data_IF_471217688529
#
_entry.id   IF_471217688529
#
_cell.length_a   1.000
_cell.length_b   1.000
_cell.length_c   1.000
_cell.angle_alpha   90.00
_cell.angle_beta   90.00
_cell.angle_gamma   90.00
#
_symmetry.space_group_name_H-M   'P 1'
#
loop_
_entity.id
_entity.type
_entity.pdbx_description
1 polymer ?
#
# COMPACT_ATOMS: atom_id res chain seq x y z
N UNK A 1 -6.04 -14.63 4.91
CA UNK A 1 -7.51 -15.38 3.81
C UNK A 1 -8.22 -13.70 3.83
N UNK A 2 -8.55 -13.45 2.51
CA UNK A 2 -9.31 -12.46 2.01
C UNK A 2 -10.61 -12.87 1.66
N UNK A 3 -11.76 -12.11 2.32
CA UNK A 3 -13.17 -12.56 1.78
C UNK A 3 -13.15 -11.58 0.22
N UNK A 4 -14.31 -12.23 -0.21
CA UNK A 4 -14.81 -11.29 -1.21
C UNK A 4 -14.65 -9.68 -1.58
N UNK A 5 -14.07 -8.54 -0.53
CA UNK A 5 -13.70 -7.75 -1.00
C UNK A 5 -12.56 -7.81 -1.54
N UNK A 6 -11.57 -8.80 -1.33
CA UNK A 6 -10.73 -8.78 -1.94
C UNK A 6 -10.73 -8.00 -3.14
N UNK A 7 -11.23 -8.45 -4.39
CA UNK A 7 -11.15 -7.86 -5.57
C UNK A 7 -11.90 -6.52 -6.08
N UNK A 8 -12.36 -5.88 -5.63
CA UNK A 8 -12.68 -4.58 -5.35
C UNK A 8 -12.01 -3.62 -4.78
N UNK A 9 -11.16 -3.87 -3.60
CA UNK A 9 -10.09 -3.31 -2.91
C UNK A 9 -8.67 -3.33 -3.47
N UNK A 10 -8.37 -4.51 -4.30
CA UNK A 10 -7.40 -4.50 -5.08
C UNK A 10 -7.34 -4.00 -6.25
N UNK A 11 -8.62 -4.01 -6.76
CA UNK A 11 -9.00 -3.16 -8.42
C UNK A 11 -8.78 -1.86 -8.23
N UNK A 12 -9.33 -1.24 -6.88
CA UNK A 12 -8.85 0.23 -6.63
C UNK A 12 -7.62 0.86 -6.60
N UNK A 13 -7.31 -0.06 -5.75
CA UNK A 13 -5.38 0.24 -5.35
C UNK A 13 -4.93 0.42 -6.87
N UNK A 14 -4.90 -0.79 -7.34
CA UNK A 14 -4.50 -0.60 -8.71
C UNK A 14 -4.76 0.38 -9.65
N UNK A 15 -6.19 0.62 -9.49
CA UNK A 15 -6.66 2.21 -10.48
C UNK A 15 -5.78 3.21 -9.85
N UNK A 16 -5.67 3.64 -8.76
CA UNK A 16 -5.10 4.80 -7.93
C UNK A 16 -3.52 4.96 -8.37
N UNK A 17 -3.06 3.54 -8.30
CA UNK A 17 -1.88 3.16 -8.54
C UNK A 17 -1.49 3.54 -10.16
N UNK A 18 -2.55 3.35 -10.95
CA UNK A 18 -1.92 3.90 -12.74
C UNK A 18 -2.46 5.06 -12.36
N UNK A 19 -2.76 6.08 -11.73
CA UNK A 19 -3.53 7.35 -11.87
C UNK A 19 -2.00 7.92 -11.14
N UNK A 20 -1.00 7.14 -10.85
CA UNK A 20 0.54 8.00 -10.04
C UNK A 20 1.63 7.81 -10.61
N UNK A 21 2.18 8.90 -10.60
CA UNK A 21 3.45 8.70 -11.11
C UNK A 21 4.89 7.58 -10.79
N UNK A 22 4.94 6.71 -11.31
CA UNK A 22 5.34 5.76 -10.58
C UNK A 22 6.51 5.38 -10.75
N UNK A 23 6.70 6.07 -12.43
CA UNK A 23 8.70 5.52 -12.87
C UNK A 23 9.65 6.34 -12.19
N UNK A 24 10.62 5.57 -11.82
CA UNK A 24 11.64 5.73 -10.84
C UNK A 24 11.59 5.90 -9.65
N UNK A 25 10.54 5.60 -9.19
CA UNK A 25 10.33 5.97 -7.72
C UNK A 25 10.71 4.43 -6.69
N UNK A 26 10.80 4.68 -5.74
CA UNK A 26 10.75 3.80 -4.41
C UNK A 26 9.88 3.58 -4.13
N UNK A 27 9.41 2.52 -4.02
CA UNK A 27 7.75 1.86 -3.33
C UNK A 27 7.92 0.34 -2.37
N UNK A 28 7.09 0.48 -1.10
CA UNK A 28 6.88 0.43 -0.35
C UNK A 28 5.54 -0.58 -0.32
N UNK A 29 4.99 -2.23 -0.74
CA UNK A 29 3.98 -2.44 -0.50
C UNK A 29 4.10 -3.05 0.95
N UNK A 30 3.14 -2.41 1.57
CA UNK A 30 3.42 -3.10 3.35
C UNK A 30 1.76 -3.61 3.19
N UNK A 31 2.22 -5.32 4.04
CA UNK A 31 1.00 -6.18 4.00
C UNK A 31 0.81 -6.59 2.71
N UNK A 32 1.67 -7.03 2.03
CA UNK A 32 1.98 -7.53 0.72
C UNK A 32 1.31 -8.12 0.23
N UNK A 33 0.66 -9.57 0.80
CA UNK A 33 0.17 -10.87 1.18
C UNK A 33 0.83 -11.23 -0.20
N UNK A 34 0.55 -11.90 -1.22
CA UNK A 34 0.99 -12.28 -2.86
C UNK A 34 1.94 -11.27 -3.46
N UNK A 35 2.23 -10.18 -3.21
CA UNK A 35 2.99 -9.43 -3.75
C UNK A 35 2.08 -8.20 -5.08
N UNK A 36 1.28 -8.60 -4.84
CA UNK A 36 0.25 -7.81 -6.39
C UNK A 36 0.76 -6.72 -6.70
N UNK A 37 0.61 -6.15 -5.63
CA UNK A 37 0.71 -4.07 -5.84
C UNK A 37 1.96 -3.69 -6.46
N UNK A 38 2.89 -4.78 -5.32
CA UNK A 38 4.26 -3.88 -5.90
C UNK A 38 4.85 -4.89 -6.89
N UNK A 39 3.99 -6.08 -7.04
CA UNK A 39 4.81 -6.31 -8.50
C UNK A 39 4.25 -5.01 -9.83
N UNK A 40 2.81 -4.68 -9.26
CA UNK A 40 2.24 -3.95 -10.73
C UNK A 40 3.37 -2.60 -10.80
N UNK A 41 3.59 -2.09 -9.28
CA UNK A 41 4.27 -1.11 -9.23
C UNK A 41 5.68 -1.36 -10.52
N UNK A 42 6.12 -2.48 -9.99
CA UNK A 42 7.62 -2.54 -10.94
C UNK A 42 7.12 -3.06 -12.26
N UNK A 43 5.95 -3.21 -12.52
CA UNK A 43 5.69 -3.39 -14.36
C UNK A 43 5.42 -2.02 -15.17
N UNK A 44 4.90 -0.61 -13.95
CA UNK A 44 4.48 0.06 -14.02
C UNK A 44 6.10 1.38 -13.89
N UNK A 45 7.37 0.90 -14.24
CA UNK A 45 8.40 1.11 -13.99
C UNK A 45 8.97 1.71 -12.75
N UNK A 46 8.60 1.65 -11.25
CA UNK A 46 9.22 1.75 -10.05
C UNK A 46 10.45 1.22 -10.27
N UNK A 47 11.56 2.11 -9.67
CA UNK A 47 13.07 1.56 -9.73
C UNK A 47 13.11 0.20 -8.59
N UNK A 48 12.21 0.52 -7.23
CA UNK A 48 12.37 -0.07 -6.28
C UNK A 48 11.02 -0.54 -5.94
N UNK A 49 10.79 -1.82 -5.64
CA UNK A 49 9.95 -1.97 -4.50
C UNK A 49 10.41 -3.26 -3.42
N UNK A 50 10.00 -2.93 -2.15
CA UNK A 50 10.00 -3.58 -1.53
C UNK A 50 8.38 -4.11 -1.03
N UNK A 51 8.67 -5.38 -0.22
CA UNK A 51 7.69 -6.19 0.59
C UNK A 51 7.40 -6.38 1.48
N UNK A 52 6.86 -6.42 2.56
CA UNK A 52 6.61 -6.39 3.99
C UNK A 52 5.21 -7.15 4.39
N UNK A 53 5.57 -8.61 4.97
CA UNK A 53 4.51 -9.11 5.73
C UNK A 53 4.42 -9.52 6.84
N UNK A 54 3.83 -9.50 7.54
CA UNK A 54 3.57 -9.93 9.17
C UNK A 54 3.75 -12.06 9.06
N UNK A 55 2.83 -11.86 7.90
CA UNK A 55 2.63 -13.61 7.73
C UNK A 55 3.95 -14.08 6.90
N UNK A 56 4.55 -14.88 7.46
CA UNK A 56 5.79 -16.01 6.69
C UNK A 56 5.02 -16.67 5.37
N UNK A 57 4.03 -16.67 5.22
CA UNK A 57 3.43 -17.84 4.02
C UNK A 57 3.36 -16.66 3.19
N UNK A 58 2.49 -15.54 3.58
CA UNK A 58 2.46 -14.59 2.55
C UNK A 58 3.75 -14.10 2.00
N UNK A 59 5.01 -14.00 2.82
CA UNK A 59 5.99 -13.15 2.21
C UNK A 59 7.00 -14.30 1.42
N UNK A 60 6.57 -15.73 1.46
CA UNK A 60 6.82 -16.65 0.85
C UNK A 60 6.36 -16.77 -0.70
N UNK A 61 4.85 -16.13 -0.69
CA UNK A 61 4.03 -16.40 -1.71
C UNK A 61 4.32 -15.21 -2.59
N UNK A 62 4.74 -13.78 -2.26
CA UNK A 62 5.10 -13.02 -2.65
C UNK A 62 6.45 -12.93 -3.56
N UNK A 63 7.90 -13.72 -2.80
CA UNK A 63 8.95 -13.94 -3.33
C UNK A 63 8.86 -15.00 -4.65
N UNK A 64 7.49 -16.10 -4.18
CA UNK A 64 7.64 -17.02 -5.39
C UNK A 64 7.10 -16.14 -6.58
N UNK A 65 5.88 -15.57 -6.75
CA UNK A 65 5.35 -14.60 -7.47
C UNK A 65 6.53 -13.40 -8.33
N UNK A 66 6.89 -12.72 -7.85
CA UNK A 66 7.96 -12.23 -8.35
C UNK A 66 8.79 -13.06 -9.02
N UNK A 67 9.70 -14.43 -8.49
CA UNK A 67 10.14 -14.96 -9.27
C UNK A 67 9.98 -15.28 -10.76
N UNK A 68 7.94 -15.95 -10.49
CA UNK A 68 7.15 -16.15 -11.82
C UNK A 68 6.91 -14.92 -12.84
N UNK A 69 7.37 -14.23 -11.81
CA UNK A 69 7.27 -12.53 -13.74
C UNK A 69 8.73 -11.93 -13.77
N UNK A 70 9.98 -12.98 -13.45
CA UNK A 70 11.35 -12.32 -13.81
C UNK A 70 11.43 -10.99 -12.86
N UNK A 71 11.42 -11.16 -11.77
CA UNK A 71 11.19 -10.11 -10.54
C UNK A 71 12.58 -10.46 -9.53
N UNK A 72 13.07 -9.26 -9.13
CA UNK A 72 14.16 -9.59 -8.35
C UNK A 72 13.78 -8.19 -7.00
N UNK A 73 13.37 -8.67 -5.40
CA UNK A 73 12.80 -7.73 -4.65
C UNK A 73 13.05 -7.79 -3.42
N UNK A 74 13.62 -7.49 -2.53
CA UNK A 74 13.41 -7.40 -0.62
C UNK A 74 12.14 -7.62 -0.77
N UNK A 75 11.93 -9.20 0.47
CA UNK A 75 11.04 -9.36 0.98
C UNK A 75 11.01 -9.46 2.62
N UNK A 76 10.54 -8.82 3.26
CA UNK A 76 10.77 -9.15 4.78
C UNK A 76 9.44 -9.52 5.17
N UNK A 77 9.88 -10.45 6.64
CA UNK A 77 8.64 -10.84 7.10
C UNK A 77 8.76 -9.47 8.79
N UNK A 78 7.63 -8.87 8.70
CA UNK A 78 7.58 -7.76 9.86
C UNK A 78 6.71 -6.93 9.73
N UNK A 79 6.12 -6.53 11.39
CA UNK A 79 4.85 -6.19 11.52
C UNK A 79 4.80 -4.11 10.85
N UNK A 80 3.86 -4.27 10.02
CA UNK A 80 3.54 -3.25 8.71
C UNK A 80 5.23 -2.78 8.87
N UNK A 81 5.50 -1.31 8.92
CA UNK A 81 6.48 -0.67 8.19
C UNK A 81 7.14 -0.30 9.47
N UNK A 82 7.55 -1.31 10.82
CA UNK A 82 8.26 -1.27 12.01
C UNK A 82 9.71 -1.36 11.55
N UNK A 83 10.06 -2.42 10.99
CA UNK A 83 11.24 -2.66 10.67
C UNK A 83 11.64 -1.85 9.02
N UNK A 84 10.81 -1.30 8.70
CA UNK A 84 11.38 -1.05 6.99
C UNK A 84 12.50 0.43 7.49
N UNK A 85 13.41 0.75 7.07
CA UNK A 85 14.49 1.61 6.88
C UNK A 85 14.53 2.60 5.88
N UNK A 86 14.37 2.41 4.98
CA UNK A 86 14.33 3.12 3.96
C UNK A 86 13.19 4.57 4.27
N UNK A 87 13.29 4.96 3.13
CA UNK A 87 12.24 6.13 2.92
C UNK A 87 11.43 5.89 1.52
N UNK A 88 9.96 5.48 1.53
CA UNK A 88 9.39 5.65 -0.01
C UNK A 88 9.10 6.95 -0.46
N UNK A 89 8.73 6.38 -1.35
CA UNK A 89 8.19 7.61 -2.62
C UNK A 89 6.41 7.49 -2.42
N UNK A 90 6.23 6.21 -2.86
CA UNK A 90 4.64 5.39 -2.86
C UNK A 90 4.68 4.63 -1.71
N UNK A 91 3.92 4.34 -0.73
CA UNK A 91 3.33 3.25 0.04
C UNK A 91 1.89 2.52 -0.80
N UNK A 92 2.03 1.33 -0.40
CA UNK A 92 1.01 0.66 -1.19
C UNK A 92 0.59 -0.17 0.38
N UNK A 93 -0.76 -0.04 0.46
CA UNK A 93 -1.56 -0.48 1.64
C UNK A 93 -3.06 -0.76 1.69
N UNK A 94 -2.94 -2.16 0.96
CA UNK A 94 -4.65 -2.73 1.29
C UNK A 94 -5.07 -3.40 2.60
N UNK A 95 -5.30 -2.98 3.44
CA UNK A 95 -5.34 -2.84 4.68
C UNK A 95 -6.67 -2.77 5.18
N UNK A 96 -7.15 -3.10 6.50
CA UNK A 96 -8.41 -3.13 7.21
C UNK A 96 -8.08 -1.63 7.64
N UNK A 97 -9.15 -1.08 8.26
CA UNK A 97 -9.04 0.42 8.81
C UNK A 97 -8.39 0.72 9.66
N UNK A 98 -8.52 -0.95 10.79
CA UNK A 98 -7.67 -0.63 12.23
C UNK A 98 -6.28 -0.97 11.72
N UNK A 99 -5.90 -1.56 10.91
CA UNK A 99 -4.27 -1.80 10.88
C UNK A 99 -3.73 -0.55 9.79
N UNK A 100 -4.69 0.40 8.96
CA UNK A 100 -4.22 1.22 8.89
C UNK A 100 -4.21 2.28 9.78
N UNK A 101 -4.66 2.60 10.25
CA UNK A 101 -4.66 3.53 11.57
C UNK A 101 -3.50 3.32 12.12
N UNK A 102 -3.22 1.61 12.64
CA UNK A 102 -1.25 1.39 13.28
C UNK A 102 -0.62 2.04 12.47
N UNK A 103 -0.51 1.59 10.68
CA UNK A 103 0.28 1.98 10.24
C UNK A 103 0.65 3.30 10.09
N UNK A 104 -0.51 4.32 10.65
CA UNK A 104 -0.49 5.86 10.56
C UNK A 104 1.26 6.06 11.13
N UNK A 105 1.31 5.83 12.78
CA UNK A 105 2.50 6.01 13.41
C UNK A 105 3.93 5.83 13.11
N UNK A 106 4.15 4.55 11.68
CA UNK A 106 5.36 4.66 11.00
C UNK A 106 5.68 5.36 9.88
N UNK A 107 4.99 6.54 9.42
CA UNK A 107 4.39 6.93 8.06
C UNK A 107 5.43 8.09 8.24
N UNK A 108 5.50 8.84 9.35
CA UNK A 108 6.38 10.01 8.97
C UNK A 108 7.70 9.24 9.15
N UNK A 109 8.30 8.26 9.47
CA UNK A 109 9.40 8.16 9.33
C UNK A 109 10.38 7.22 7.95
N UNK A 110 8.94 6.89 7.20
CA UNK A 110 9.34 5.63 6.34
C UNK A 110 8.69 6.27 4.88
N UNK A 111 7.93 7.54 5.00
CA UNK A 111 7.23 8.10 3.89
C UNK A 111 8.60 9.44 3.52
N UNK A 112 8.81 10.08 2.02
CA UNK A 112 9.44 11.17 1.89
C UNK A 112 8.05 12.04 1.90
N UNK A 113 8.74 13.48 2.18
CA UNK A 113 7.49 14.48 1.97
C UNK A 113 7.41 14.44 0.58
N UNK A 114 5.71 14.89 0.15
CA UNK A 114 5.45 14.85 -0.91
C UNK A 114 5.20 13.13 -1.40
N UNK A 115 5.38 12.25 -0.94
CA UNK A 115 5.04 10.81 -1.48
C UNK A 115 3.70 10.77 -0.98
N UNK A 116 3.48 9.25 -1.61
CA UNK A 116 1.65 8.95 -1.96
C UNK A 116 1.61 7.91 -0.82
N UNK A 117 0.68 7.85 -0.34
CA UNK A 117 0.15 6.43 0.25
C UNK A 117 -0.94 6.07 -0.52
N UNK A 118 -1.35 5.00 -1.09
CA UNK A 118 -2.19 4.28 -1.32
C UNK A 118 -2.82 3.54 -0.79
N UNK A 119 -4.18 3.77 0.07
CA UNK A 119 -4.89 3.33 1.02
C UNK A 119 -5.96 2.51 0.41
N UNK A 120 -6.13 0.92 0.54
CA UNK A 120 -7.77 -0.15 0.26
C UNK A 120 -8.22 -0.30 1.10
N UNK A 121 -9.15 -1.57 1.09
CA UNK A 121 -9.40 -2.26 1.78
C UNK A 121 -10.03 -1.87 2.90
N UNK A 122 -10.75 -0.13 3.03
CA UNK A 122 -11.86 0.38 4.20
C UNK A 122 -13.48 0.03 3.86
N UNK A 123 -13.90 -0.50 4.67
CA UNK A 123 -15.35 -0.15 4.27
C UNK A 123 -15.99 1.14 4.61
N UNK A 124 -17.20 0.98 3.88
CA UNK A 124 -17.52 2.26 3.82
C UNK A 124 -18.10 3.09 5.37
N UNK A 125 -18.39 1.98 6.18
CA UNK A 125 -18.62 1.99 7.44
C UNK A 125 -17.34 2.86 8.32
N UNK A 126 -16.00 2.55 7.72
CA UNK A 126 -14.93 3.00 8.26
C UNK A 126 -14.43 4.35 7.90
N UNK A 127 -15.10 4.73 6.44
CA UNK A 127 -14.33 5.80 5.79
C UNK A 127 -14.03 7.11 6.49
N UNK A 128 -15.07 7.87 7.25
CA UNK A 128 -15.10 9.48 7.67
C UNK A 128 -13.88 8.92 8.79
N UNK A 129 -13.83 7.99 9.44
CA UNK A 129 -12.64 7.48 10.63
C UNK A 129 -11.64 7.65 10.09
N UNK A 130 -10.88 7.30 8.55
CA UNK A 130 -9.89 6.87 8.18
C UNK A 130 -9.92 8.36 7.47
N UNK A 131 -10.59 8.71 7.18
CA UNK A 131 -10.81 10.40 6.12
C UNK A 131 -10.04 11.66 7.04
N UNK A 132 -10.66 11.04 8.87
CA UNK A 132 -10.41 12.17 9.82
C UNK A 132 -9.03 12.04 10.38
N UNK A 133 -8.38 10.47 10.59
CA UNK A 133 -7.48 10.41 10.91
C UNK A 133 -6.40 10.99 9.87
N UNK A 134 -6.40 10.88 8.89
CA UNK A 134 -4.94 10.75 7.66
C UNK A 134 -5.56 12.46 7.25
N UNK A 135 -6.70 13.17 6.69
CA UNK A 135 -6.64 14.31 6.01
C UNK A 135 -6.93 15.61 6.60
N UNK A 136 -5.97 16.40 7.07
CA UNK A 136 -5.91 17.17 7.63
C UNK A 136 -4.82 17.03 8.97
N UNK A 137 -4.53 16.02 8.95
CA UNK A 137 -3.45 15.16 9.93
C UNK A 137 -1.91 14.87 9.16
N UNK A 138 -1.30 15.75 8.13
CA UNK A 138 -0.17 15.35 7.79
C UNK A 138 -0.10 14.94 6.53
N UNK A 139 -1.37 14.48 5.91
CA UNK A 139 -1.73 13.99 4.54
C UNK A 139 -3.02 15.07 3.78
N UNK A 140 -2.93 14.90 2.65
CA UNK A 140 -4.13 15.46 1.88
C UNK A 140 -4.68 14.82 1.17
N UNK A 141 -5.76 15.04 0.60
CA UNK A 141 -6.39 13.74 -0.27
C UNK A 141 -6.29 14.39 -1.58
N UNK A 142 -5.81 13.18 -2.04
CA UNK A 142 -5.34 13.75 -3.43
C UNK A 142 -6.46 12.80 -4.58
N UNK A 143 -6.95 12.10 -3.89
CA UNK A 143 -7.82 11.39 -4.94
C UNK A 143 -8.89 9.89 -4.04
N UNK A 144 -9.70 9.49 -4.59
CA UNK A 144 -11.16 8.47 -3.90
C UNK A 144 -11.32 7.59 -4.79
N UNK A 145 -11.81 6.59 -4.63
CA UNK A 145 -12.68 5.24 -5.13
C UNK A 145 -13.67 4.90 -4.42
N UNK A 146 -14.81 4.92 -4.63
CA UNK A 146 -15.84 4.15 -3.79
C UNK A 146 -16.23 2.89 -4.72
N UNK A 147 -16.76 1.58 -4.33
CA UNK A 147 -16.69 0.43 -4.88
C UNK A 147 -17.61 -0.71 -3.93
N UNK A 148 -19.00 -0.65 -4.14
CA UNK A 148 -19.37 -1.98 -3.68
C UNK A 148 -19.27 -2.02 -2.03
N UNK A 149 -19.57 -1.04 -1.41
CA UNK A 149 -19.59 -0.53 -0.39
C UNK A 149 -17.59 -0.59 0.04
N UNK A 150 -16.73 -0.60 -0.86
CA UNK A 150 -15.75 -0.40 -0.42
C UNK A 150 -14.76 0.99 -0.95
N UNK A 151 -13.98 1.10 0.24
CA UNK A 151 -13.37 3.14 -0.28
C UNK A 151 -11.44 2.87 -0.75
N UNK A 152 -11.68 3.53 -1.49
CA UNK A 152 -9.73 4.21 -1.58
C UNK A 152 -9.27 5.00 -2.08
N UNK A 153 -7.98 5.38 -1.37
CA UNK A 153 -7.64 6.42 -1.07
C UNK A 153 -6.29 6.83 -1.64
N UNK A 154 -6.03 7.81 -2.27
CA UNK A 154 -4.14 8.48 -2.69
C UNK A 154 -4.40 9.56 -1.78
N UNK A 155 -3.12 9.53 -1.18
CA UNK A 155 -3.07 10.56 0.18
C UNK A 155 -1.73 11.14 -0.09
N UNK A 156 -1.31 12.37 -0.08
CA UNK A 156 -0.21 12.75 -0.35
C UNK A 156 0.17 13.67 0.92
N UNK A 157 1.66 13.12 1.30
CA UNK A 157 2.11 13.69 2.56
C UNK A 157 3.19 15.12 2.47
N UNK A 158 2.55 15.79 3.41
CA UNK A 158 2.86 16.79 3.77
C UNK A 158 4.44 16.96 4.16
#
# INVERSE_FOLDING_TARGET
>A
AFGTGLHESTGMCLKLLSRTDVNGRTVLDVGCGSGILGIAALRLGAEKCDFIDIDPLAAEAAKANLDCNGMTAEVFCGDLAETYRGHADIILANLTADILLRLKDDLPRVMKRGGVLIMSGIIDARAREIEDAFFGDGFAKADMLAENGWRAYAAVKQ
#
